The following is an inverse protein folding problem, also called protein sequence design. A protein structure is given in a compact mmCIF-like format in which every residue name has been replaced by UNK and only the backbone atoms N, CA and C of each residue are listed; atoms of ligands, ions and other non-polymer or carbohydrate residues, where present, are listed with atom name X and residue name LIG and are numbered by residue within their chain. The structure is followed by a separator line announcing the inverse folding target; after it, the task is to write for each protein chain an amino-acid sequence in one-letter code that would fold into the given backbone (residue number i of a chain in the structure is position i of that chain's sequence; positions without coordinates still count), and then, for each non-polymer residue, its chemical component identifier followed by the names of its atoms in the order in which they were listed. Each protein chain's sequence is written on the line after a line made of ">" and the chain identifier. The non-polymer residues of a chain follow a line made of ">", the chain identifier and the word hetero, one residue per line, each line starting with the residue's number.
data_IF_887801598360
#
_entry.id   IF_887801598360
#
_cell.length_a   1.000
_cell.length_b   1.000
_cell.length_c   1.000
_cell.angle_alpha   90.00
_cell.angle_beta   90.00
_cell.angle_gamma   90.00
#
_symmetry.space_group_name_H-M   'P 1'
#
loop_
_entity.id
_entity.type
_entity.pdbx_description
1 polymer ?
#
# COMPACT_ATOMS: atom_id res chain seq x y z
N UNK A 1 -11.00 -6.62 -22.66
CA UNK A 1 -10.62 -6.33 -21.32
C UNK A 1 -10.24 -7.64 -20.25
N UNK A 2 -8.80 -7.31 -19.72
CA UNK A 2 -8.38 -8.42 -18.86
C UNK A 2 -8.75 -8.22 -17.55
N UNK A 3 -10.00 -9.19 -16.91
CA UNK A 3 -10.51 -9.57 -15.54
C UNK A 3 -9.12 -9.63 -15.00
N UNK A 4 -8.96 -8.86 -13.96
CA UNK A 4 -7.69 -8.55 -13.42
C UNK A 4 -7.61 -9.41 -12.32
N UNK A 5 -6.94 -10.44 -12.08
CA UNK A 5 -6.57 -10.93 -10.90
C UNK A 5 -6.43 -10.50 -9.65
N UNK A 6 -6.71 -10.44 -8.85
CA UNK A 6 -6.52 -10.13 -7.85
C UNK A 6 -5.00 -10.84 -6.81
N UNK A 7 -3.99 -9.88 -6.96
CA UNK A 7 -2.64 -10.80 -6.25
C UNK A 7 -3.04 -11.18 -5.16
N UNK A 8 -2.94 -12.46 -4.68
CA UNK A 8 -2.65 -13.10 -3.70
C UNK A 8 -1.69 -12.52 -2.22
N UNK A 9 -2.16 -13.30 -1.19
CA UNK A 9 -0.69 -12.77 -0.18
C UNK A 9 -0.08 -11.88 -0.26
N UNK A 10 0.99 -13.69 -0.56
CA UNK A 10 2.62 -13.70 -0.88
C UNK A 10 2.85 -12.58 -2.43
N UNK A 11 2.19 -12.61 -3.19
CA UNK A 11 2.20 -11.69 -4.36
C UNK A 11 2.10 -10.35 -3.77
N UNK A 12 1.64 -9.60 -2.91
CA UNK A 12 1.43 -8.42 -2.46
C UNK A 12 2.84 -8.16 -1.76
N UNK A 13 3.21 -9.40 -0.57
CA UNK A 13 4.55 -9.51 0.08
C UNK A 13 5.17 -9.46 -0.73
N UNK A 14 5.80 -10.25 -1.93
CA UNK A 14 7.11 -10.04 -2.84
C UNK A 14 7.00 -8.40 -3.93
N UNK A 15 5.47 -8.35 -4.03
CA UNK A 15 6.06 -6.80 -4.79
C UNK A 15 6.11 -5.77 -3.90
N UNK A 16 5.90 -5.89 -2.57
CA UNK A 16 6.39 -4.69 -1.57
C UNK A 16 7.75 -4.97 -1.42
N UNK A 17 8.30 -6.31 -1.19
CA UNK A 17 10.00 -6.13 -1.13
C UNK A 17 10.64 -5.59 -1.89
N UNK A 18 10.09 -6.10 -3.68
CA UNK A 18 10.72 -5.33 -4.61
C UNK A 18 10.74 -3.77 -4.66
N UNK A 19 9.65 -2.97 -4.26
CA UNK A 19 9.48 -1.89 -4.18
C UNK A 19 10.26 -1.31 -2.99
N UNK A 20 10.57 -1.39 -2.12
CA UNK A 20 11.43 -1.34 -1.17
C UNK A 20 12.67 -1.43 -1.74
N UNK A 21 13.15 -2.49 -2.53
CA UNK A 21 14.26 -2.90 -2.70
C UNK A 21 15.31 -2.42 -4.29
N UNK A 22 13.97 -1.03 -4.38
CA UNK A 22 14.28 -0.40 -5.15
C UNK A 22 13.82 -1.02 -6.74
N UNK A 23 13.91 -2.06 -7.13
CA UNK A 23 13.76 -3.31 -8.02
C UNK A 23 12.21 -3.03 -8.95
N UNK A 24 11.18 -2.08 -8.32
CA UNK A 24 10.32 -2.17 -9.09
C UNK A 24 9.78 -0.09 -8.83
N UNK A 25 9.27 0.82 -9.81
CA UNK A 25 9.04 1.75 -9.41
C UNK A 25 7.30 1.82 -8.72
N UNK A 26 7.18 3.16 -8.10
CA UNK A 26 5.94 3.35 -7.70
C UNK A 26 4.61 3.11 -8.59
N UNK A 27 4.58 2.94 -9.94
CA UNK A 27 3.91 3.43 -11.07
C UNK A 27 3.52 1.39 -11.38
N UNK A 28 4.26 0.73 -11.38
CA UNK A 28 4.60 -0.27 -11.62
C UNK A 28 4.20 -1.85 -10.20
N UNK A 29 4.21 -0.90 -9.64
CA UNK A 29 3.81 -1.39 -8.40
C UNK A 29 2.56 -1.23 -7.79
N UNK A 30 1.61 -0.02 -8.47
CA UNK A 30 0.33 0.29 -8.13
C UNK A 30 -0.51 -0.58 -9.70
N UNK A 31 0.58 -0.89 -10.46
CA UNK A 31 -0.27 -1.20 -11.76
C UNK A 31 -0.62 -3.13 -11.84
N UNK A 32 0.64 -3.76 -10.62
CA UNK A 32 0.97 -5.13 -10.75
C UNK A 32 -0.40 -5.31 -9.34
N UNK A 33 -0.64 -4.39 -8.36
CA UNK A 33 -1.76 -3.91 -7.33
C UNK A 33 -2.94 -3.66 -7.70
N UNK A 34 -3.17 -3.43 -8.65
CA UNK A 34 -4.85 -3.14 -9.21
C UNK A 34 -5.16 -4.15 -9.15
N UNK A 35 -6.80 -4.60 -8.29
CA UNK A 35 -7.28 -5.25 -7.93
C UNK A 35 -6.90 -5.98 -6.59
N UNK A 36 -5.98 -5.73 -5.80
CA UNK A 36 -5.27 -6.25 -4.79
C UNK A 36 -5.63 -5.27 -3.29
N UNK A 37 -6.70 -4.64 -3.52
CA UNK A 37 -6.50 -3.68 -1.95
C UNK A 37 -5.39 -2.70 -1.83
N UNK A 38 -5.02 -1.91 -2.88
CA UNK A 38 -4.48 -1.16 -3.34
C UNK A 38 -5.39 -0.14 -3.77
N UNK A 39 -6.87 0.12 -3.09
CA UNK A 39 -7.64 1.03 -3.80
C UNK A 39 -7.27 2.10 -2.63
N UNK A 40 -8.15 3.65 -3.50
CA UNK A 40 -7.76 4.59 -2.80
C UNK A 40 -8.07 4.65 -1.21
N UNK A 41 -9.19 3.85 -1.09
CA UNK A 41 -10.05 3.69 0.69
C UNK A 41 -8.56 3.43 1.53
N UNK A 42 -7.47 2.66 0.80
CA UNK A 42 -6.77 2.36 2.30
C UNK A 42 -5.27 3.13 2.26
N UNK A 43 -5.06 3.98 1.19
CA UNK A 43 -4.72 5.04 1.35
C UNK A 43 -5.25 6.29 1.87
N UNK A 44 -6.52 6.60 1.91
CA UNK A 44 -7.75 7.50 2.53
C UNK A 44 -7.06 7.10 3.83
N UNK A 45 -8.04 5.65 4.12
CA UNK A 45 -7.29 4.91 5.44
C UNK A 45 -5.95 5.55 6.36
N UNK A 46 -4.81 5.21 5.72
CA UNK A 46 -3.70 5.21 6.04
C UNK A 46 -3.40 7.08 5.82
N UNK A 47 -3.92 7.47 5.37
CA UNK A 47 -3.83 8.93 5.59
C UNK A 47 -4.48 9.88 7.05
N UNK A 48 -5.44 9.03 7.30
CA UNK A 48 -6.40 9.45 9.05
C UNK A 48 -5.54 8.97 9.63
N UNK A 49 -4.95 7.34 9.71
CA UNK A 49 -4.16 7.04 10.80
C UNK A 49 -3.06 8.03 10.75
N UNK A 50 -2.21 8.78 9.99
CA UNK A 50 -0.82 9.18 10.13
C UNK A 50 -1.21 10.41 10.68
N UNK A 51 -2.63 11.28 10.22
CA UNK A 51 -3.05 12.47 11.03
C UNK A 51 -3.26 12.65 12.06
N UNK A 52 -4.01 11.36 12.89
CA UNK A 52 -4.33 10.75 14.11
C UNK A 52 -3.45 11.08 15.10
N UNK A 53 -2.12 9.83 14.44
CA UNK A 53 -0.64 10.04 15.21
C UNK A 53 0.02 11.33 15.32
N UNK A 54 -0.19 12.27 14.28
CA UNK A 54 0.30 13.27 14.34
C UNK A 54 0.14 14.19 14.96
N UNK A 55 -0.89 14.24 15.47
CA UNK A 55 -2.59 15.48 16.30
C UNK A 55 -2.20 15.34 17.53
N UNK A 56 -1.54 13.99 18.39
CA UNK A 56 -1.54 13.15 19.41
C UNK A 56 -0.15 13.01 19.79
N UNK A 57 0.61 14.45 20.01
CA UNK A 57 2.19 14.28 20.77
C UNK A 57 2.12 13.97 22.09
N UNK A 58 1.06 13.99 23.16
CA UNK A 58 0.85 13.42 24.36
C UNK A 58 0.49 12.05 24.70
N UNK A 59 1.81 11.15 24.62
CA UNK A 59 1.96 10.13 25.35
C UNK A 59 3.51 8.99 25.23
N UNK A 60 4.43 9.77 24.66
CA UNK A 60 5.30 9.27 25.72
C UNK A 60 6.08 9.95 26.88
N UNK A 61 5.49 9.46 27.97
CA UNK A 61 5.91 9.66 29.25
C UNK A 61 6.15 8.33 29.67
#
# INVERSE_FOLDING_TARGET
>A
MMQGRKPSYEERKKLNRMYREGLLSREELMEKMKNGLFDHERLKVKRKFVKLFKSNPSKRT
#
